data_IF_667938577658
#
_entry.id   IF_667938577658
#
_cell.length_a   1.000
_cell.length_b   1.000
_cell.length_c   1.000
_cell.angle_alpha   90.00
_cell.angle_beta   90.00
_cell.angle_gamma   90.00
#
_symmetry.space_group_name_H-M   'P 1'
#
loop_
_entity.id
_entity.type
_entity.pdbx_description
1 polymer ?
#
# COMPACT_ATOMS: atom_id res chain seq x y z
N UNK A 1 51.88 0.25 7.22
CA UNK A 1 52.95 -1.03 7.65
C UNK A 1 51.73 -1.78 7.99
N UNK A 2 51.14 -2.39 7.29
CA UNK A 2 49.86 -2.79 8.00
C UNK A 2 49.60 -3.84 7.19
N UNK A 3 49.84 -4.34 5.99
CA UNK A 3 49.88 -5.29 4.85
C UNK A 3 50.96 -6.37 4.52
N UNK A 4 51.40 -6.59 5.90
CA UNK A 4 52.21 -7.90 5.90
C UNK A 4 51.90 -8.44 7.24
N UNK A 5 51.03 -7.91 7.99
CA UNK A 5 50.88 -8.66 9.61
C UNK A 5 49.97 -9.99 9.01
N UNK A 6 50.46 -11.11 9.83
CA UNK A 6 50.00 -12.39 9.29
C UNK A 6 48.48 -12.42 9.78
N UNK A 7 48.45 -11.36 11.02
CA UNK A 7 47.11 -11.96 11.76
C UNK A 7 45.87 -11.54 10.52
N UNK A 8 45.85 -10.58 9.93
CA UNK A 8 44.99 -9.75 9.09
C UNK A 8 44.95 -10.83 7.92
N UNK A 9 45.81 -11.80 7.42
CA UNK A 9 45.88 -12.99 6.25
C UNK A 9 44.54 -13.91 7.12
N UNK A 10 43.51 -14.23 5.61
CA UNK A 10 42.43 -14.91 5.81
C UNK A 10 43.30 -16.42 5.16
N UNK A 11 42.74 -17.64 5.47
CA UNK A 11 42.44 -18.86 5.86
C UNK A 11 42.13 -19.18 4.22
N UNK A 12 42.85 -20.19 3.37
CA UNK A 12 42.37 -20.26 2.07
C UNK A 12 42.17 -19.15 0.93
N UNK A 13 42.81 -18.02 1.45
CA UNK A 13 42.23 -16.75 0.17
C UNK A 13 43.99 -16.48 0.12
N UNK A 14 44.01 -16.25 -1.76
CA UNK A 14 45.16 -15.96 -2.31
C UNK A 14 45.85 -14.98 -1.72
N UNK A 15 45.13 -13.81 -1.42
CA UNK A 15 45.28 -12.30 -1.35
C UNK A 15 44.05 -11.60 -0.08
N UNK A 16 45.00 -10.89 0.61
CA UNK A 16 43.48 -10.25 1.64
C UNK A 16 44.23 -9.24 2.08
N UNK A 17 43.58 -8.02 1.69
CA UNK A 17 43.76 -6.91 1.42
C UNK A 17 42.82 -5.49 2.77
N UNK A 18 43.47 -5.71 4.33
CA UNK A 18 43.01 -4.84 5.43
C UNK A 18 42.95 -3.56 5.04
N UNK A 19 41.60 -2.95 4.79
CA UNK A 19 41.44 -1.49 4.44
C UNK A 19 41.44 -0.95 5.77
N UNK A 20 42.01 0.25 5.99
CA UNK A 20 42.64 0.84 7.23
C UNK A 20 40.80 1.56 7.73
N UNK A 21 39.99 1.53 8.69
CA UNK A 21 38.73 2.20 8.84
C UNK A 21 39.04 3.42 9.41
N UNK A 22 38.98 4.29 8.60
CA UNK A 22 38.57 5.76 8.57
C UNK A 22 37.08 5.53 9.07
N UNK A 23 36.76 6.73 10.47
CA UNK A 23 35.80 7.22 10.66
C UNK A 23 35.00 7.60 9.70
N UNK A 24 35.24 7.80 8.63
CA UNK A 24 33.78 8.25 7.18
C UNK A 24 33.23 7.08 6.39
N UNK A 25 32.55 7.10 6.31
CA UNK A 25 32.20 5.87 5.35
C UNK A 25 32.63 6.42 3.70
N UNK A 26 33.33 5.11 2.88
CA UNK A 26 33.82 5.65 1.59
C UNK A 26 33.33 4.43 0.57
N UNK A 27 33.41 5.14 -0.59
CA UNK A 27 33.64 3.73 -2.02
C UNK A 27 34.92 3.19 -2.12
N UNK A 28 34.83 1.89 -2.10
CA UNK A 28 36.56 1.40 -2.72
C UNK A 28 35.99 0.74 -4.23
N UNK A 29 37.04 0.97 -5.17
CA UNK A 29 36.87 0.48 -6.24
C UNK A 29 37.85 -0.30 -6.58
N UNK A 30 37.61 -1.37 -6.86
CA UNK A 30 38.85 -2.37 -7.95
C UNK A 30 38.96 -2.29 -9.04
N UNK A 31 39.97 -1.88 -9.81
CA UNK A 31 40.14 -1.76 -11.33
C UNK A 31 41.36 -2.71 -11.41
N UNK A 32 41.03 -3.56 -12.04
CA UNK A 32 42.15 -4.70 -12.81
C UNK A 32 42.68 -4.08 -14.32
N UNK A 33 43.71 -4.08 -14.44
CA UNK A 33 44.67 -3.57 -15.57
C UNK A 33 45.80 -4.89 -15.67
N UNK A 34 45.62 -5.24 -17.16
CA UNK A 34 46.27 -6.21 -17.47
C UNK A 34 47.65 -5.66 -18.37
N UNK A 35 48.48 -5.38 -17.00
CA UNK A 35 49.91 -4.97 -17.38
C UNK A 35 51.26 -6.08 -16.99
N UNK A 36 52.70 -6.20 -17.53
CA UNK A 36 53.65 -6.99 -17.38
C UNK A 36 54.56 -6.34 -16.71
N UNK A 37 55.45 -6.33 -15.93
CA UNK A 37 56.57 -5.60 -15.34
C UNK A 37 57.76 -5.88 -16.16
N UNK A 38 58.18 -5.03 -16.42
CA UNK A 38 59.60 -5.48 -17.33
C UNK A 38 61.39 -5.00 -16.52
N UNK A 39 61.25 -6.16 -16.57
CA UNK A 39 62.76 -6.62 -15.44
C UNK A 39 63.84 -6.01 -15.71
N UNK A 40 63.90 -4.93 -17.05
CA UNK A 40 65.08 -4.47 -17.31
C UNK A 40 65.21 -3.32 -17.29
N UNK A 41 63.98 -2.28 -17.62
CA UNK A 41 64.01 -0.71 -17.92
C UNK A 41 62.69 -0.75 -16.14
N UNK A 42 62.40 -1.71 -15.42
CA UNK A 42 61.76 -1.29 -14.25
C UNK A 42 60.69 -0.75 -14.34
N UNK A 43 59.77 -1.07 -15.17
CA UNK A 43 58.66 -0.01 -15.38
C UNK A 43 57.76 -1.17 -16.11
N UNK A 44 56.26 -0.96 -15.65
CA UNK A 44 55.01 -1.40 -16.13
C UNK A 44 54.84 -1.15 -17.26
N UNK A 45 54.16 -2.14 -18.00
CA UNK A 45 53.51 -2.24 -19.67
C UNK A 45 52.62 -2.81 -19.73
N UNK A 46 51.56 -2.13 -20.51
CA UNK A 46 50.41 -2.73 -21.15
C UNK A 46 50.46 -4.39 -22.06
N UNK A 47 50.16 -4.93 -21.58
CA UNK A 47 50.44 -6.35 -21.61
C UNK A 47 48.83 -6.25 -22.93
N UNK A 48 49.64 -6.76 -24.08
CA UNK A 48 49.15 -6.34 -25.74
C UNK A 48 48.24 -7.31 -26.30
N UNK A 49 47.94 -8.51 -25.19
CA UNK A 49 46.99 -9.51 -25.60
C UNK A 49 45.73 -9.28 -24.76
N UNK A 50 44.66 -10.01 -25.12
CA UNK A 50 43.10 -10.05 -24.29
C UNK A 50 43.45 -11.16 -23.56
N UNK A 51 43.87 -10.91 -22.14
CA UNK A 51 43.85 -12.47 -20.77
C UNK A 51 42.62 -12.26 -20.08
N UNK A 52 42.03 -13.86 -20.05
CA UNK A 52 41.10 -14.08 -19.36
C UNK A 52 41.47 -14.39 -17.84
N UNK A 53 40.70 -13.87 -16.81
CA UNK A 53 41.18 -13.96 -15.48
C UNK A 53 39.69 -13.95 -14.68
N UNK A 54 40.18 -15.57 -14.40
CA UNK A 54 38.44 -15.61 -13.77
C UNK A 54 39.17 -16.00 -12.17
N UNK A 55 37.92 -14.71 -11.43
CA UNK A 55 38.43 -14.57 -10.25
C UNK A 55 37.45 -14.13 -9.02
N UNK A 56 37.69 -14.81 -7.85
CA UNK A 56 36.64 -14.51 -6.86
C UNK A 56 37.02 -13.81 -6.12
N UNK A 57 36.26 -12.40 -5.47
CA UNK A 57 36.64 -11.24 -4.86
C UNK A 57 35.85 -11.34 -3.32
N UNK A 58 36.13 -11.52 -1.93
CA UNK A 58 35.19 -11.59 -1.04
C UNK A 58 35.30 -10.16 0.01
N UNK A 59 34.30 -9.42 -0.21
CA UNK A 59 34.30 -8.21 0.19
C UNK A 59 33.31 -8.00 1.30
N UNK A 60 34.22 -7.88 2.91
CA UNK A 60 33.42 -7.71 4.05
C UNK A 60 33.68 -6.79 4.62
N UNK A 61 32.68 -6.08 5.85
CA UNK A 61 32.93 -4.91 6.56
C UNK A 61 33.39 -5.94 7.97
N UNK A 62 34.68 -5.48 7.79
CA UNK A 62 34.88 -6.41 9.36
C UNK A 62 35.98 -7.50 9.25
N UNK A 63 37.23 -8.06 10.27
CA UNK A 63 38.09 -8.62 10.13
C UNK A 63 37.29 -10.57 10.46
N UNK A 64 37.38 -11.08 9.41
CA UNK A 64 36.70 -12.62 9.79
C UNK A 64 37.17 -13.36 11.19
N UNK A 65 38.92 -13.17 11.74
CA UNK A 65 39.32 -13.72 12.44
C UNK A 65 38.72 -13.16 13.52
N UNK A 66 38.12 -12.16 14.28
CA UNK A 66 37.71 -11.79 15.42
C UNK A 66 36.39 -12.17 15.72
N UNK A 67 36.68 -13.03 16.40
CA UNK A 67 35.54 -13.56 17.75
C UNK A 67 34.31 -12.97 17.53
N UNK A 68 33.96 -11.93 17.57
CA UNK A 68 33.28 -10.29 18.18
C UNK A 68 32.16 -9.92 16.81
N UNK A 69 32.06 -10.40 15.33
CA UNK A 69 31.77 -9.79 13.92
C UNK A 69 30.51 -9.91 14.05
N UNK A 70 29.74 -8.78 13.94
CA UNK A 70 28.43 -8.28 14.12
C UNK A 70 27.98 -9.33 12.53
N UNK A 71 27.20 -10.18 12.31
CA UNK A 71 26.60 -10.87 11.51
C UNK A 71 25.83 -10.24 10.48
N UNK A 72 24.74 -9.46 11.35
CA UNK A 72 24.38 -8.06 10.32
C UNK A 72 24.44 -7.13 10.10
N UNK A 73 26.15 -7.16 10.07
CA UNK A 73 27.13 -5.77 9.31
C UNK A 73 28.13 -6.39 8.37
N UNK A 74 28.51 -7.59 8.78
CA UNK A 74 29.60 -8.42 8.38
C UNK A 74 29.25 -8.37 6.42
N UNK A 75 28.48 -8.98 5.96
CA UNK A 75 28.53 -8.88 4.39
C UNK A 75 27.48 -8.20 3.88
N UNK A 76 27.29 -6.83 5.04
CA UNK A 76 25.98 -5.88 4.28
C UNK A 76 27.09 -4.72 4.11
N UNK A 77 27.23 -3.59 2.91
CA UNK A 77 27.33 -2.53 2.15
C UNK A 77 27.31 -1.53 3.06
N UNK A 78 28.00 -0.49 3.60
CA UNK A 78 27.62 0.55 4.97
C UNK A 78 26.31 1.24 4.18
N UNK A 79 25.89 1.02 2.98
CA UNK A 79 24.56 1.15 2.09
C UNK A 79 23.21 0.62 2.45
N UNK A 80 23.48 -0.57 2.53
CA UNK A 80 22.53 -1.94 3.23
C UNK A 80 22.39 -2.18 4.12
N UNK A 81 23.37 -1.73 5.35
CA UNK A 81 23.23 -2.19 6.94
C UNK A 81 21.82 -1.53 7.46
N UNK A 82 21.75 -2.49 8.51
CA UNK A 82 20.12 -2.50 9.23
C UNK A 82 19.35 -2.91 8.15
N UNK A 83 19.00 -2.98 7.25
CA UNK A 83 17.95 -3.28 5.99
C UNK A 83 17.36 -4.84 6.75
N UNK A 84 18.31 -5.54 7.05
CA UNK A 84 17.40 -6.60 7.96
C UNK A 84 16.43 -6.16 9.24
N UNK A 85 17.34 -5.85 10.02
CA UNK A 85 16.25 -4.93 10.82
C UNK A 85 15.21 -4.78 10.89
N UNK A 86 15.31 -3.58 9.54
CA UNK A 86 14.34 -3.05 8.91
C UNK A 86 13.02 -3.68 8.44
N UNK A 87 13.67 -4.83 7.95
CA UNK A 87 12.41 -5.76 7.16
C UNK A 87 11.86 -7.12 8.37
N UNK A 88 12.59 -6.79 9.63
CA UNK A 88 12.11 -7.92 10.58
C UNK A 88 10.81 -6.73 11.05
N UNK A 89 11.24 -5.60 11.35
CA UNK A 89 10.21 -4.66 12.16
C UNK A 89 8.60 -4.39 11.27
N UNK A 90 8.92 -4.76 10.25
CA UNK A 90 7.90 -4.47 9.23
C UNK A 90 7.05 -5.77 9.75
N UNK A 91 7.74 -7.51 9.22
CA UNK A 91 7.48 -8.48 9.30
C UNK A 91 6.51 -8.65 10.33
N UNK A 92 6.92 -8.07 12.06
CA UNK A 92 6.50 -8.58 13.18
C UNK A 92 4.89 -7.50 13.06
N UNK A 93 4.89 -5.93 12.42
CA UNK A 93 3.55 -5.48 12.30
C UNK A 93 2.56 -6.23 11.11
N UNK A 94 3.40 -6.37 10.26
CA UNK A 94 2.24 -7.36 9.17
C UNK A 94 1.98 -8.58 9.98
N UNK A 95 2.66 -9.61 10.52
CA UNK A 95 2.44 -10.71 11.06
C UNK A 95 1.28 -10.67 12.18
N UNK A 96 0.85 -9.56 12.28
CA UNK A 96 -0.61 -8.87 13.75
C UNK A 96 -1.23 -8.32 12.24
N UNK A 97 -1.03 -7.53 11.40
CA UNK A 97 -2.07 -6.94 10.87
C UNK A 97 -3.21 -7.90 9.90
N UNK A 98 -1.99 -9.11 9.30
CA UNK A 98 -2.73 -9.93 8.40
C UNK A 98 -4.13 -10.53 8.78
N UNK A 99 -3.81 -11.28 10.04
CA UNK A 99 -4.87 -12.23 10.82
C UNK A 99 -5.84 -11.21 11.21
N UNK A 100 -5.56 -10.39 11.74
CA UNK A 100 -6.64 -9.46 12.01
C UNK A 100 -7.42 -9.22 10.79
N UNK A 101 -6.92 -9.05 9.56
CA UNK A 101 -7.60 -8.02 8.28
C UNK A 101 -8.52 -9.43 7.70
N UNK A 102 -7.72 -11.06 7.87
CA UNK A 102 -8.38 -11.96 7.36
C UNK A 102 -9.55 -12.06 8.49
N UNK A 103 -9.84 -12.11 9.55
CA UNK A 103 -10.88 -11.97 10.38
C UNK A 103 -11.98 -10.76 9.58
N UNK A 104 -11.31 -9.88 9.64
CA UNK A 104 -12.57 -8.92 8.97
C UNK A 104 -12.79 -9.58 7.80
N UNK A 105 -12.46 -9.93 7.03
CA UNK A 105 -12.68 -10.29 5.30
C UNK A 105 -14.08 -11.60 5.57
N UNK A 106 -13.44 -12.28 6.33
CA UNK A 106 -14.26 -13.38 6.81
C UNK A 106 -15.91 -13.06 7.42
N UNK A 107 -16.22 -11.93 8.61
CA UNK A 107 -17.06 -11.32 8.72
C UNK A 107 -18.27 -10.69 7.59
N UNK A 108 -17.67 -9.73 6.12
CA UNK A 108 -18.01 -8.78 5.86
C UNK A 108 -18.49 -9.54 4.66
N UNK A 109 -17.62 -10.60 3.92
CA UNK A 109 -17.67 -11.08 2.71
C UNK A 109 -18.07 -10.08 1.39
N UNK A 110 -17.26 -8.67 1.90
CA UNK A 110 -17.62 -7.61 1.10
C UNK A 110 -16.56 -7.25 -0.25
N UNK A 111 -16.65 -7.10 -1.46
CA UNK A 111 -16.29 -6.97 -2.47
C UNK A 111 -14.40 -6.17 -2.03
N UNK A 112 -14.86 -5.05 -1.84
CA UNK A 112 -13.49 -3.90 -1.19
C UNK A 112 -12.64 -4.93 -0.38
N UNK A 113 -13.59 -5.28 0.71
CA UNK A 113 -12.26 -5.80 1.98
C UNK A 113 -11.76 -7.35 1.37
N UNK A 114 -12.01 -8.07 0.55
CA UNK A 114 -11.25 -9.19 -0.48
C UNK A 114 -10.58 -8.44 -1.18
N UNK A 115 -10.61 -7.37 -1.80
CA UNK A 115 -9.35 -6.34 -2.73
C UNK A 115 -8.07 -5.97 -2.02
N UNK A 116 -8.96 -5.06 -0.59
CA UNK A 116 -7.43 -4.60 0.54
C UNK A 116 -7.12 -5.80 1.51
N UNK A 117 -7.69 -6.83 1.09
CA UNK A 117 -7.13 -8.14 1.62
C UNK A 117 -6.01 -8.71 0.73
N UNK A 118 -6.25 -9.03 -0.30
CA UNK A 118 -5.31 -9.47 -1.71
C UNK A 118 -4.15 -8.33 -1.72
N UNK A 119 -4.30 -6.83 -1.68
CA UNK A 119 -3.30 -6.20 -1.45
C UNK A 119 -2.65 -6.53 -0.31
N UNK A 120 -2.71 -6.83 1.10
CA UNK A 120 -2.31 -6.89 2.06
C UNK A 120 -1.34 -8.27 2.15
N UNK A 121 -2.03 -9.06 1.40
CA UNK A 121 -1.74 -10.73 1.24
C UNK A 121 -0.46 -10.87 0.43
N UNK A 122 -0.24 -9.82 -0.79
CA UNK A 122 0.66 -9.06 -1.62
C UNK A 122 2.13 -8.53 -0.79
N UNK A 123 1.58 -7.84 -0.37
CA UNK A 123 2.76 -6.93 0.81
C UNK A 123 3.28 -8.20 1.30
N UNK A 124 2.95 -8.79 2.66
CA UNK A 124 3.04 -9.75 3.23
C UNK A 124 3.99 -10.67 2.75
N UNK A 125 3.48 -10.86 1.50
CA UNK A 125 4.82 -12.31 0.91
C UNK A 125 5.67 -11.79 0.12
N UNK A 126 5.39 -10.40 -0.25
CA UNK A 126 6.70 -9.66 -1.10
C UNK A 126 7.72 -9.17 0.47
N UNK A 127 7.24 -9.05 1.34
CA UNK A 127 8.11 -8.48 2.47
C UNK A 127 8.65 -9.96 2.83
N UNK A 128 7.92 -11.46 3.07
CA UNK A 128 8.30 -12.42 3.17
C UNK A 128 9.90 -13.01 2.62
N UNK A 129 9.21 -12.86 1.15
CA UNK A 129 10.95 -13.44 0.38
C UNK A 129 12.02 -12.55 0.09
N UNK A 130 11.82 -10.69 0.90
CA UNK A 130 12.69 -10.11 0.52
C UNK A 130 13.20 -10.03 2.42
N UNK A 131 12.71 -10.60 3.07
CA UNK A 131 13.48 -10.53 4.60
C UNK A 131 14.23 -12.45 4.52
N UNK A 132 13.42 -13.46 3.82
CA UNK A 132 14.46 -14.50 3.28
C UNK A 132 15.85 -14.72 2.56
N UNK A 133 15.77 -13.43 1.48
CA UNK A 133 16.60 -13.29 0.87
C UNK A 133 18.04 -12.39 2.06
N UNK A 134 17.36 -11.22 2.37
CA UNK A 134 18.09 -10.63 3.18
C UNK A 134 18.81 -11.41 4.33
N UNK A 135 18.15 -12.33 5.19
CA UNK A 135 18.57 -13.73 6.46
C UNK A 135 19.41 -14.48 5.18
N UNK A 136 19.38 -15.18 4.29
CA UNK A 136 20.41 -15.64 3.87
C UNK A 136 21.92 -14.98 3.93
N UNK A 137 21.63 -13.74 2.64
CA UNK A 137 22.90 -12.64 2.32
C UNK A 137 23.08 -12.57 3.58
N UNK A 138 22.82 -12.67 4.93
CA UNK A 138 23.87 -12.48 5.85
C UNK A 138 24.86 -13.76 6.34
N UNK A 139 24.32 -14.74 5.57
CA UNK A 139 25.18 -16.32 5.85
C UNK A 139 26.01 -16.08 5.13
N UNK A 140 26.22 -15.83 3.57
CA UNK A 140 26.73 -16.17 2.37
C UNK A 140 27.27 -14.68 1.04
N UNK A 141 26.52 -13.45 2.25
CA UNK A 141 27.07 -12.43 0.71
C UNK A 141 26.45 -12.16 -0.41
N UNK A 142 25.58 -13.32 -0.92
CA UNK A 142 25.10 -13.40 -2.00
C UNK A 142 23.39 -13.36 -2.30
N UNK A 143 22.82 -14.24 -1.54
CA UNK A 143 20.96 -13.95 -1.34
C UNK A 143 20.49 -15.09 -2.26
N UNK A 144 19.93 -15.43 -2.14
CA UNK A 144 18.80 -15.89 -3.58
C UNK A 144 18.38 -14.57 -4.63
N UNK A 145 19.04 -14.23 -5.49
CA UNK A 145 18.81 -12.86 -6.61
C UNK A 145 17.47 -12.92 -7.09
N UNK A 146 16.36 -14.35 -7.60
CA UNK A 146 15.88 -14.93 -7.85
C UNK A 146 14.50 -14.39 -6.46
N UNK A 147 14.66 -14.83 -5.47
CA UNK A 147 13.57 -14.33 -4.67
C UNK A 147 13.43 -12.97 -4.14
N UNK A 148 14.80 -12.23 -4.15
CA UNK A 148 14.64 -10.56 -4.12
C UNK A 148 14.00 -10.30 -5.12
N UNK A 149 14.19 -10.68 -6.41
CA UNK A 149 13.00 -10.22 -7.60
C UNK A 149 11.73 -10.81 -7.90
N UNK A 150 11.23 -11.39 -7.18
CA UNK A 150 9.89 -11.94 -7.03
C UNK A 150 9.89 -11.32 -5.68
N UNK A 151 10.18 -10.98 -4.78
CA UNK A 151 9.71 -10.25 -3.48
C UNK A 151 9.49 -8.59 -4.26
N UNK A 152 10.14 -7.91 -4.56
CA UNK A 152 10.02 -6.76 -5.36
C UNK A 152 8.80 -6.65 -6.37
N UNK A 153 8.86 -7.94 -7.10
CA UNK A 153 7.73 -7.71 -8.17
C UNK A 153 6.34 -7.79 -7.29
N UNK A 154 6.72 -8.67 -6.41
CA UNK A 154 5.05 -9.19 -5.20
C UNK A 154 4.62 -7.62 -4.47
N UNK A 155 5.51 -6.63 -4.29
CA UNK A 155 5.66 -5.40 -3.52
C UNK A 155 5.15 -4.48 -4.47
N UNK A 156 5.51 -4.17 -5.69
CA UNK A 156 4.86 -3.66 -7.12
C UNK A 156 3.43 -3.95 -7.33
N UNK A 157 2.98 -5.58 -7.17
CA UNK A 157 1.88 -5.76 -7.15
C UNK A 157 0.65 -5.29 -6.00
N UNK A 158 1.39 -5.25 -4.80
CA UNK A 158 1.02 -5.03 -3.91
C UNK A 158 0.30 -3.65 -3.60
N UNK A 159 1.28 -2.86 -3.94
CA UNK A 159 0.90 -1.18 -4.40
C UNK A 159 0.11 -0.55 -4.97
N UNK A 160 0.24 -1.28 -6.21
CA UNK A 160 -0.49 -0.96 -8.01
C UNK A 160 -1.92 -1.42 -7.24
N UNK A 161 -2.27 -2.67 -6.60
CA UNK A 161 -3.49 -2.80 -6.14
C UNK A 161 -4.26 -2.16 -5.21
N UNK A 162 -3.07 -1.65 -4.39
CA UNK A 162 -3.73 -0.56 -3.16
C UNK A 162 -4.12 0.44 -3.88
N UNK A 163 -3.47 0.80 -4.84
CA UNK A 163 -4.16 1.88 -5.74
C UNK A 163 -5.44 2.06 -6.14
N UNK A 164 -5.51 0.81 -6.88
CA UNK A 164 -6.68 0.49 -7.67
C UNK A 164 -7.82 0.88 -6.69
N UNK A 165 -7.80 -0.54 -5.87
CA UNK A 165 -8.76 0.07 -4.18
C UNK A 165 -9.10 1.66 -3.97
N UNK A 166 -8.18 2.05 -3.74
CA UNK A 166 -8.11 3.69 -3.13
C UNK A 166 -9.03 4.30 -4.77
N UNK A 167 -8.67 3.96 -5.60
CA UNK A 167 -9.74 5.09 -6.86
C UNK A 167 -10.70 3.92 -7.14
N UNK A 168 -11.25 3.06 -6.57
CA UNK A 168 -12.49 2.38 -6.58
C UNK A 168 -13.17 3.30 -5.61
N UNK A 169 -12.73 3.24 -4.09
CA UNK A 169 -13.08 3.73 -3.33
C UNK A 169 -13.35 5.12 -3.53
N UNK A 170 -13.00 6.18 -4.06
CA UNK A 170 -12.65 7.43 -4.39
C UNK A 170 -13.69 7.62 -5.22
N UNK A 171 -14.16 6.59 -6.68
CA UNK A 171 -15.20 6.70 -7.26
C UNK A 171 -16.24 6.22 -6.62
N UNK A 172 -16.90 5.79 -5.19
CA UNK A 172 -18.00 4.97 -4.31
C UNK A 172 -17.92 3.65 -5.03
N UNK A 173 -17.40 2.93 -5.77
CA UNK A 173 -17.24 1.29 -6.07
C UNK A 173 -17.69 0.91 -4.71
N UNK A 174 -18.79 0.35 -4.74
CA UNK A 174 -19.28 -0.81 -3.48
C UNK A 174 -19.40 0.07 -2.09
N UNK A 175 -19.75 1.50 -2.11
CA UNK A 175 -20.24 2.31 -0.83
C UNK A 175 -21.25 2.99 -1.58
N UNK A 176 -21.22 3.54 -2.27
CA UNK A 176 -22.64 4.58 -3.23
C UNK A 176 -23.18 4.00 -4.49
N UNK A 177 -22.55 3.19 -5.05
CA UNK A 177 -22.84 2.39 -6.52
C UNK A 177 -22.71 1.01 -6.67
N UNK A 178 -23.10 -0.09 -6.89
CA UNK A 178 -23.04 -1.56 -7.43
C UNK A 178 -22.68 -2.24 -8.44
N UNK A 179 -23.64 -1.12 -9.48
CA UNK A 179 -22.96 -1.64 -11.18
C UNK A 179 -22.34 -0.37 -11.39
N UNK A 180 -21.30 -0.29 -12.09
CA UNK A 180 -20.69 0.68 -12.97
C UNK A 180 -20.34 -0.08 -14.49
N UNK A 181 -21.07 1.04 -15.45
CA UNK A 181 -20.33 0.34 -16.67
C UNK A 181 -19.18 0.70 -17.02
N UNK A 182 -18.09 1.57 -16.25
CA UNK A 182 -17.09 2.26 -16.41
C UNK A 182 -15.98 1.36 -15.88
N UNK A 183 -15.96 0.59 -14.85
CA UNK A 183 -15.11 -0.82 -14.45
C UNK A 183 -14.26 -1.14 -15.38
N UNK A 184 -14.23 -1.92 -16.50
CA UNK A 184 -13.16 -2.56 -17.30
C UNK A 184 -12.00 -1.81 -17.21
N UNK A 185 -12.66 0.05 -17.73
CA UNK A 185 -11.34 0.60 -18.02
C UNK A 185 -10.76 1.29 -16.55
N UNK A 186 -11.54 1.42 -15.81
CA UNK A 186 -9.96 1.26 -14.15
C UNK A 186 -9.23 0.13 -14.67
N UNK A 187 -9.91 -0.98 -14.23
CA UNK A 187 -9.27 -2.22 -14.32
C UNK A 187 -8.25 -2.41 -15.90
N UNK A 188 -8.57 -2.02 -16.74
CA UNK A 188 -7.26 -1.53 -17.82
C UNK A 188 -6.68 -0.66 -17.65
N UNK A 189 -6.64 0.29 -17.19
CA UNK A 189 -5.69 1.70 -17.02
C UNK A 189 -4.73 0.95 -15.89
N UNK A 190 -5.31 0.45 -14.68
CA UNK A 190 -4.72 0.14 -13.53
C UNK A 190 -3.88 -1.18 -14.15
N UNK A 191 -4.43 -2.18 -15.15
CA UNK A 191 -2.97 -3.11 -15.36
C UNK A 191 -1.72 -2.65 -16.91
N UNK A 192 -2.68 -1.99 -16.84
CA UNK A 192 -1.36 -1.06 -18.18
C UNK A 192 -0.59 -0.25 -17.28
N UNK A 193 -0.96 0.55 -15.93
CA UNK A 193 0.20 0.92 -15.03
C UNK A 193 0.97 0.00 -13.96
N UNK A 194 0.22 -0.94 -14.03
CA UNK A 194 1.02 -2.03 -13.24
C UNK A 194 2.63 -2.44 -14.20
N UNK A 195 1.81 -3.01 -15.85
CA UNK A 195 2.98 -3.66 -16.52
C UNK A 195 4.28 -2.51 -16.87
N UNK A 196 3.62 -1.39 -16.80
CA UNK A 196 4.81 0.02 -16.90
C UNK A 196 5.86 0.23 -15.70
N UNK A 197 5.17 -0.19 -14.64
CA UNK A 197 5.78 -0.20 -13.69
C UNK A 197 6.81 -1.60 -13.54
N UNK A 198 6.63 -2.88 -13.70
CA UNK A 198 7.01 -3.91 -14.23
C UNK A 198 7.96 -3.69 -15.10
N UNK A 199 7.78 -2.90 -15.92
CA UNK A 199 8.58 -2.63 -17.46
C UNK A 199 10.08 -1.71 -16.66
N UNK A 200 9.58 -0.65 -16.29
CA UNK A 200 10.41 0.05 -15.92
C UNK A 200 11.59 -0.35 -14.53
N UNK A 201 10.96 -1.22 -14.13
CA UNK A 201 11.39 -1.99 -12.65
C UNK A 201 12.75 -2.97 -12.99
N UNK A 202 12.60 -3.30 -14.48
CA UNK A 202 13.09 -4.46 -14.90
C UNK A 202 14.18 -3.62 -16.29
N UNK A 203 13.90 -2.69 -16.38
CA UNK A 203 14.75 -1.89 -16.61
C UNK A 203 16.13 -1.27 -15.89
N UNK A 204 15.40 -0.83 -14.97
CA UNK A 204 16.39 -0.35 -13.94
C UNK A 204 17.51 -1.36 -13.30
N UNK A 205 16.58 -2.66 -13.57
CA UNK A 205 17.84 -3.61 -12.87
C UNK A 205 18.51 -4.23 -14.15
N UNK A 206 18.34 -3.94 -15.10
CA UNK A 206 19.38 -4.28 -16.80
C UNK A 206 20.10 -3.59 -16.93
N UNK A 207 19.59 -2.08 -17.41
CA UNK A 207 20.50 -0.96 -17.90
C UNK A 207 21.34 0.26 -16.48
N UNK A 208 21.01 -0.26 -15.70
CA UNK A 208 21.65 0.71 -14.71
C UNK A 208 22.64 -0.22 -14.05
N UNK A 209 23.63 0.24 -14.40
CA UNK A 209 25.09 -0.25 -13.56
C UNK A 209 25.40 -0.19 -12.32
N UNK A 210 25.82 -0.84 -11.71
CA UNK A 210 25.80 -0.98 -9.67
C UNK A 210 26.93 0.02 -9.61
N UNK A 211 27.85 0.05 -10.57
CA UNK A 211 28.68 1.24 -10.22
C UNK A 211 28.48 2.94 -10.57
N UNK A 212 27.32 2.90 -11.66
CA UNK A 212 26.91 4.48 -11.25
C UNK A 212 26.09 4.67 -10.62
N UNK A 213 26.45 5.37 -9.57
CA UNK A 213 25.81 6.10 -7.63
C UNK A 213 24.46 6.97 -8.18
N UNK A 214 23.95 6.50 -9.26
CA UNK A 214 22.43 7.30 -10.00
C UNK A 214 21.15 6.29 -9.88
N UNK A 215 20.28 6.51 -8.52
CA UNK A 215 18.85 6.29 -7.86
C UNK A 215 18.20 6.61 -9.15
N UNK A 216 16.93 5.49 -8.96
CA UNK A 216 16.57 5.59 -9.42
C UNK A 216 15.21 6.52 -10.04
N UNK A 217 15.33 7.96 -9.64
CA UNK A 217 14.76 8.81 -9.20
C UNK A 217 15.53 10.14 -10.30
N UNK A 218 16.53 10.03 -10.43
CA UNK A 218 17.68 10.68 -11.10
C UNK A 218 17.31 10.03 -12.43
N UNK A 219 17.13 9.02 -12.75
CA UNK A 219 17.00 8.49 -14.30
C UNK A 219 15.39 8.96 -14.67
N UNK A 220 15.84 9.38 -16.45
CA UNK A 220 14.33 9.20 -16.75
C UNK A 220 13.05 8.21 -16.70
N UNK A 221 13.17 6.85 -16.80
CA UNK A 221 11.91 5.85 -15.68
C UNK A 221 11.61 6.39 -14.47
N UNK A 222 12.30 6.79 -13.43
CA UNK A 222 12.61 7.43 -12.11
C UNK A 222 11.14 8.86 -12.14
N UNK A 223 11.47 9.72 -12.72
CA UNK A 223 10.36 10.57 -13.56
C UNK A 223 9.16 10.28 -14.28
N UNK A 224 9.29 9.41 -15.36
CA UNK A 224 8.01 9.15 -15.46
C UNK A 224 7.25 8.04 -14.76
N UNK A 225 7.65 7.57 -13.38
CA UNK A 225 6.97 7.26 -12.64
C UNK A 225 6.35 8.29 -11.83
N UNK A 226 7.14 9.20 -11.18
CA UNK A 226 6.64 10.16 -11.03
C UNK A 226 5.48 11.53 -11.64
N UNK A 227 5.23 11.40 -12.69
CA UNK A 227 4.45 12.28 -13.81
C UNK A 227 3.45 11.00 -13.73
N UNK A 228 3.24 9.46 -13.80
CA UNK A 228 2.40 8.91 -13.58
C UNK A 228 1.49 9.20 -12.43
N UNK A 229 2.02 9.10 -11.26
CA UNK A 229 2.27 9.48 -9.99
C UNK A 229 1.06 10.55 -9.61
N UNK A 230 1.75 11.52 -10.74
CA UNK A 230 0.54 12.95 -9.94
C UNK A 230 -0.10 12.72 -10.77
N UNK A 231 -0.27 12.33 -12.13
CA UNK A 231 -1.58 11.98 -12.86
C UNK A 231 -2.67 10.91 -12.32
N UNK A 232 -2.29 10.14 -11.55
CA UNK A 232 -3.48 9.48 -11.13
C UNK A 232 -3.95 10.05 -9.40
N UNK A 233 -3.19 10.92 -9.16
CA UNK A 233 -3.24 11.93 -7.80
C UNK A 233 -4.31 13.04 -8.27
N UNK A 234 -4.59 13.64 -9.55
CA UNK A 234 -5.45 14.41 -9.97
C UNK A 234 -6.63 13.59 -10.41
N UNK A 235 -6.34 12.50 -10.89
CA UNK A 235 -7.40 12.08 -10.85
C UNK A 235 -8.24 11.30 -9.64
N UNK A 236 -7.65 10.66 -8.61
CA UNK A 236 -8.37 10.65 -7.48
C UNK A 236 -9.22 12.25 -7.07
N UNK A 237 -8.05 13.00 -6.65
CA UNK A 237 -8.92 14.42 -6.28
C UNK A 237 -10.19 14.23 -7.47
N UNK A 238 -10.71 14.17 -8.11
CA UNK A 238 -11.56 15.08 -9.24
C UNK A 238 -12.40 13.77 -8.84
N UNK A 239 -11.92 12.49 -8.63
CA UNK A 239 -13.18 11.70 -8.33
C UNK A 239 -13.47 11.61 -6.94
N UNK A 240 -12.82 11.95 -5.62
CA UNK A 240 -12.94 11.97 -4.42
C UNK A 240 -14.01 13.42 -4.40
N UNK A 241 -13.77 14.18 -5.25
CA UNK A 241 -14.39 15.60 -4.97
C UNK A 241 -15.79 15.21 -5.91
N UNK A 242 -15.61 14.77 -7.17
CA UNK A 242 -17.20 14.10 -7.72
C UNK A 242 -18.25 13.30 -6.80
N UNK A 243 -17.47 12.39 -6.56
CA UNK A 243 -18.47 11.92 -5.18
C UNK A 243 -18.62 12.41 -4.39
N UNK A 244 -17.93 13.61 -3.19
CA UNK A 244 -18.83 14.72 -2.17
C UNK A 244 -19.53 15.49 -2.31
N UNK A 245 -19.09 15.87 -3.08
CA UNK A 245 -20.32 16.97 -4.30
C UNK A 245 -21.64 16.20 -4.64
N UNK A 246 -21.62 14.79 -4.83
CA UNK A 246 -23.48 14.24 -5.36
C UNK A 246 -23.73 13.30 -3.78
N UNK A 247 -22.87 13.19 -3.07
CA UNK A 247 -23.10 13.02 -1.73
C UNK A 247 -23.97 13.77 -0.53
N UNK A 248 -24.87 14.16 -0.33
CA UNK A 248 -25.65 14.82 0.66
C UNK A 248 -25.29 14.53 2.28
N UNK A 249 -25.20 13.33 2.41
CA UNK A 249 -25.22 12.87 4.12
C UNK A 249 -23.49 13.04 4.63
N UNK A 250 -23.94 14.03 5.88
CA UNK A 250 -22.42 14.26 6.24
C UNK A 250 -22.20 13.04 7.13
N UNK A 251 -23.02 11.94 7.57
CA UNK A 251 -21.79 10.98 8.28
C UNK A 251 -20.92 10.24 6.93
N UNK A 252 -21.10 10.12 5.99
CA UNK A 252 -20.86 9.88 4.91
C UNK A 252 -19.29 10.43 4.04
N UNK A 253 -19.85 11.65 4.09
CA UNK A 253 -19.12 12.67 3.56
C UNK A 253 -17.58 12.93 4.69
N UNK A 254 -17.99 12.63 6.01
CA UNK A 254 -16.73 12.57 7.41
C UNK A 254 -16.04 11.30 6.76
N UNK A 255 -16.78 10.50 6.95
CA UNK A 255 -15.79 9.13 6.19
C UNK A 255 -14.74 9.40 5.23
N UNK A 256 -15.68 10.14 3.81
CA UNK A 256 -14.58 10.30 2.87
C UNK A 256 -13.68 11.00 2.95
N UNK A 257 -13.84 12.69 3.86
CA UNK A 257 -12.78 13.66 4.06
C UNK A 257 -11.74 12.69 5.03
N UNK A 258 -11.61 11.91 6.19
CA UNK A 258 -10.87 10.97 6.44
C UNK A 258 -10.43 10.18 5.49
N UNK A 259 -10.82 9.11 4.45
CA UNK A 259 -9.89 8.28 3.76
C UNK A 259 -9.81 8.79 2.67
N UNK A 260 -10.12 9.92 2.34
CA UNK A 260 -9.31 11.14 1.66
C UNK A 260 -7.98 11.82 1.61
N UNK A 261 -8.25 12.60 3.10
CA UNK A 261 -7.12 12.32 3.81
C UNK A 261 -5.82 11.95 4.07
N UNK A 262 -6.11 10.47 4.46
CA UNK A 262 -5.06 9.05 4.77
C UNK A 262 -4.62 8.84 3.77
N UNK A 263 -5.40 8.66 2.30
CA UNK A 263 -5.02 8.14 0.86
C UNK A 263 -3.89 9.43 0.06
N UNK A 264 -4.60 10.52 0.62
CA UNK A 264 -3.50 11.76 -0.48
C UNK A 264 -1.93 11.74 0.15
N UNK A 265 -1.79 11.32 1.60
CA UNK A 265 -0.80 11.25 2.55
C UNK A 265 -0.11 10.29 1.73
N UNK A 266 -0.58 8.99 1.14
CA UNK A 266 -0.10 7.77 1.19
C UNK A 266 0.63 8.27 -0.79
N UNK A 267 -0.38 8.85 -0.95
CA UNK A 267 -0.11 9.56 -2.39
C UNK A 267 1.19 10.26 -2.84
N UNK A 268 1.39 11.15 -1.85
CA UNK A 268 2.07 12.44 -2.01
C UNK A 268 3.32 11.93 -1.52
N UNK A 269 3.69 10.90 -0.36
CA UNK A 269 5.05 10.10 -0.09
C UNK A 269 6.07 10.35 -1.17
N UNK A 270 5.40 9.75 -2.36
CA UNK A 270 6.65 8.84 -3.14
C UNK A 270 6.99 10.84 -4.10
N UNK A 271 6.23 11.31 -4.65
CA UNK A 271 7.03 12.87 -5.02
C UNK A 271 7.94 13.69 -3.93
N UNK A 272 7.62 13.57 -2.53
CA UNK A 272 7.87 14.15 -1.75
C UNK A 272 9.60 13.51 -1.62
N UNK A 273 9.77 11.96 -1.62
CA UNK A 273 10.61 11.81 -1.07
C UNK A 273 11.82 11.91 -2.18
N UNK A 274 10.87 11.77 -3.37
CA UNK A 274 11.82 11.71 -4.73
C UNK A 274 12.75 12.88 -4.72
N UNK A 275 11.67 14.52 -4.30
CA UNK A 275 12.80 15.53 -4.18
C UNK A 275 13.60 15.56 -3.23
N UNK A 276 13.46 14.81 -2.47
CA UNK A 276 14.49 15.09 -0.52
C UNK A 276 15.52 13.65 -0.96
N UNK A 277 15.19 12.82 -2.10
CA UNK A 277 16.28 11.83 -2.51
C UNK A 277 17.53 12.64 -3.32
N UNK A 278 17.32 13.79 -3.70
CA UNK A 278 18.47 14.36 -4.74
C UNK A 278 19.34 15.06 -3.56
N UNK A 279 18.66 15.23 -2.18
CA UNK A 279 19.44 15.66 -1.36
C UNK A 279 20.33 15.10 -0.35
N UNK A 280 20.57 14.25 -0.44
CA UNK A 280 20.85 12.83 0.39
C UNK A 280 21.80 12.09 -0.32
N UNK A 281 22.94 11.76 0.34
CA UNK A 281 24.03 11.68 -0.01
C UNK A 281 23.96 9.82 -0.09
N UNK A 282 24.65 9.04 -1.26
CA UNK A 282 24.36 7.95 -1.54
C UNK A 282 24.94 7.28 -0.57
N UNK A 283 25.59 7.42 0.47
CA UNK A 283 25.85 6.16 1.51
C UNK A 283 24.27 6.02 2.24
N UNK A 284 23.33 6.74 2.90
CA UNK A 284 22.15 6.94 3.77
C UNK A 284 21.06 6.94 2.55
N UNK A 285 21.31 7.12 1.28
CA UNK A 285 20.11 7.24 0.69
C UNK A 285 19.02 5.44 0.17
N UNK A 286 19.94 4.58 0.53
CA UNK A 286 18.85 3.72 -0.09
C UNK A 286 18.20 3.23 1.08
N UNK A 287 18.94 2.96 2.76
CA UNK A 287 18.33 3.03 3.87
C UNK A 287 17.16 3.91 4.05
N UNK A 288 17.39 5.23 3.81
CA UNK A 288 16.32 6.07 4.11
C UNK A 288 15.08 6.20 3.35
N UNK A 289 15.42 5.99 1.83
CA UNK A 289 14.20 5.66 0.86
C UNK A 289 13.73 4.21 1.29
N UNK A 290 14.13 3.04 1.44
CA UNK A 290 13.79 1.95 2.26
C UNK A 290 12.57 1.79 3.51
N UNK A 291 13.16 2.74 4.65
CA UNK A 291 12.58 3.29 5.90
C UNK A 291 11.32 3.98 5.66
N UNK A 292 11.35 5.21 4.91
CA UNK A 292 10.37 5.60 4.50
C UNK A 292 9.16 5.52 3.74
N UNK A 293 9.23 4.57 2.74
CA UNK A 293 8.66 3.78 1.65
C UNK A 293 7.97 2.94 3.03
N UNK A 294 8.46 2.04 3.86
CA UNK A 294 7.77 0.85 4.08
C UNK A 294 6.72 1.41 5.46
N UNK A 295 7.60 2.30 5.22
CA UNK A 295 6.78 3.32 6.30
C UNK A 295 5.14 3.86 6.33
N UNK A 296 5.48 4.80 5.15
CA UNK A 296 4.06 5.21 4.71
C UNK A 296 3.31 3.99 4.25
N UNK A 297 3.67 3.04 3.44
CA UNK A 297 3.00 1.67 3.27
C UNK A 297 2.11 1.32 4.25
N UNK A 298 3.37 0.50 5.48
CA UNK A 298 2.65 0.35 6.47
C UNK A 298 1.61 1.31 7.42
N UNK A 299 1.69 2.41 7.45
CA UNK A 299 0.85 3.44 7.66
C UNK A 299 -0.48 3.29 6.97
N UNK A 300 -0.39 3.18 5.60
CA UNK A 300 -1.81 3.53 4.72
C UNK A 300 -2.46 1.98 4.99
N UNK A 301 -1.93 0.80 5.22
CA UNK A 301 -2.08 -0.37 5.26
C UNK A 301 -3.04 -0.54 6.44
N UNK A 302 -2.41 0.20 7.61
CA UNK A 302 -2.94 -0.02 9.16
C UNK A 302 -4.59 0.73 9.31
N UNK A 303 -4.17 2.48 8.65
CA UNK A 303 -5.58 3.31 8.32
C UNK A 303 -6.39 2.49 7.87
N UNK A 304 -6.11 2.01 6.41
CA UNK A 304 -7.11 1.08 5.17
C UNK A 304 -7.99 -0.20 6.45
N UNK A 305 -6.94 -0.58 7.25
CA UNK A 305 -7.37 -1.71 8.32
C UNK A 305 -8.46 -1.32 9.31
N UNK A 306 -7.75 -0.15 9.63
CA UNK A 306 -9.11 0.91 11.05
C UNK A 306 -10.21 1.26 10.01
N UNK A 307 -10.00 1.82 8.96
CA UNK A 307 -11.49 2.45 8.52
C UNK A 307 -12.28 1.79 7.68
N UNK A 308 -12.04 -0.05 7.46
CA UNK A 308 -12.85 -1.01 6.77
C UNK A 308 -13.63 -2.25 7.52
N UNK A 309 -12.82 -1.94 8.97
CA UNK A 309 -13.17 -2.57 10.22
C UNK A 309 -14.66 -2.77 10.38
N UNK A 310 -15.25 -4.13 10.51
CA UNK A 310 -17.27 -4.52 10.30
C UNK A 310 -17.17 -3.73 11.40
N UNK A 311 -17.31 -3.20 12.52
CA UNK A 311 -18.39 -2.39 13.29
C UNK A 311 -18.49 -1.07 13.09
N UNK A 312 -17.43 -0.50 11.76
CA UNK A 312 -17.60 1.34 11.17
C UNK A 312 -18.45 0.51 10.09
N UNK A 313 -17.82 -0.51 8.98
CA UNK A 313 -17.71 -0.12 7.75
C UNK A 313 -19.32 -0.61 7.53
N UNK A 314 -19.54 -1.97 8.33
CA UNK A 314 -21.07 -1.98 8.43
C UNK A 314 -22.01 -1.02 8.54
N UNK A 315 -22.08 -0.22 8.91
CA UNK A 315 -22.93 0.79 9.47
C UNK A 315 -22.69 2.05 8.47
N UNK A 316 -21.82 2.16 7.55
CA UNK A 316 -21.64 3.02 6.62
C UNK A 316 -22.32 2.41 5.28
N UNK A 317 -22.25 1.26 4.76
CA UNK A 317 -22.45 -0.17 4.39
C UNK A 317 -23.82 -0.24 4.07
N UNK A 318 -24.33 -0.41 5.37
CA UNK A 318 -25.83 -0.63 5.39
C UNK A 318 -26.51 0.63 5.87
N UNK A 319 -26.03 1.90 6.08
CA UNK A 319 -26.93 3.02 5.50
C UNK A 319 -26.30 3.60 4.38
N UNK A 320 -26.10 3.00 3.04
CA UNK A 320 -26.02 3.12 1.77
C UNK A 320 -27.32 2.27 1.15
N UNK A 321 -27.17 1.09 1.72
CA UNK A 321 -27.94 -0.21 1.17
C UNK A 321 -29.50 0.41 1.62
N UNK A 322 -29.83 1.26 2.36
CA UNK A 322 -31.05 2.14 3.08
C UNK A 322 -31.24 2.67 2.21
N UNK A 323 -30.79 3.88 2.06
CA UNK A 323 -30.63 5.04 1.02
C UNK A 323 -30.73 4.43 -0.08
N UNK A 324 -30.52 4.07 -0.77
CA UNK A 324 -30.98 3.24 -1.92
C UNK A 324 -31.57 3.10 -2.43
N UNK A 325 -32.91 2.03 -1.32
CA UNK A 325 -34.28 1.77 -1.85
C UNK A 325 -35.02 2.57 -0.95
N UNK A 326 -34.44 3.66 -0.58
CA UNK A 326 -35.19 5.13 -0.21
C UNK A 326 -35.57 6.18 -1.42
N UNK A 327 -34.38 5.99 -1.96
CA UNK A 327 -34.10 6.65 -3.50
C UNK A 327 -35.06 6.12 -4.52
N UNK A 328 -35.07 4.64 -4.45
CA UNK A 328 -35.32 3.63 -5.37
C UNK A 328 -37.16 4.01 -5.16
N UNK A 329 -37.09 4.61 -4.10
CA UNK A 329 -38.81 4.07 -3.76
C UNK A 329 -39.40 5.28 -3.91
N UNK A 330 -38.43 6.65 -3.78
CA UNK A 330 -38.86 8.04 -4.19
C UNK A 330 -39.04 8.41 -5.40
N UNK A 331 -38.22 7.87 -6.77
CA UNK A 331 -38.62 7.52 -7.61
C UNK A 331 -39.27 6.97 -7.96
N UNK A 332 -39.88 5.55 -7.48
CA UNK A 332 -40.96 4.46 -7.80
C UNK A 332 -42.77 5.62 -7.32
N UNK A 333 -42.60 6.32 -6.26
CA UNK A 333 -43.48 7.39 -6.21
C UNK A 333 -43.54 8.85 -6.87
N UNK A 334 -42.85 8.93 -7.80
CA UNK A 334 -42.77 9.81 -8.59
C UNK A 334 -43.58 9.42 -10.16
N UNK A 335 -43.25 8.50 -10.38
CA UNK A 335 -43.26 7.68 -11.19
C UNK A 335 -44.86 7.80 -11.47
N UNK A 336 -45.15 8.28 -13.19
CA UNK A 336 -46.82 8.95 -13.78
C UNK A 336 -47.90 8.05 -13.49
N UNK A 337 -47.34 6.88 -13.22
CA UNK A 337 -48.72 5.67 -12.97
C UNK A 337 -49.05 6.00 -11.58
N UNK A 338 -48.13 6.36 -10.39
CA UNK A 338 -48.83 6.78 -9.41
C UNK A 338 -49.67 8.09 -8.78
N UNK A 339 -49.28 9.19 -9.43
CA UNK A 339 -50.31 10.27 -9.43
C UNK A 339 -51.32 10.02 -9.68
N UNK A 340 -52.04 8.91 -10.63
CA UNK A 340 -53.32 8.93 -10.94
C UNK A 340 -53.91 8.11 -10.35
N UNK A 341 -53.43 7.64 -8.95
CA UNK A 341 -54.11 6.73 -8.09
C UNK A 341 -54.85 7.80 -7.20
N UNK A 342 -54.24 8.73 -6.87
CA UNK A 342 -54.11 9.85 -6.03
C UNK A 342 -55.17 10.86 -6.19
N UNK A 343 -55.60 11.18 -7.74
CA UNK A 343 -56.42 11.98 -8.25
C UNK A 343 -58.16 11.54 -8.51
N UNK A 344 -57.88 10.39 -8.01
CA UNK A 344 -59.31 9.81 -8.74
C UNK A 344 -60.55 9.61 -7.23
N UNK A 345 -59.33 9.84 -6.14
CA UNK A 345 -60.77 9.68 -4.71
C UNK A 345 -61.05 10.69 -4.34
N UNK A 346 -60.89 11.75 -4.58
CA UNK A 346 -61.31 13.00 -3.97
C UNK A 346 -62.62 14.04 -4.52
N UNK A 347 -63.34 13.49 -5.80
CA UNK A 347 -64.06 14.49 -6.45
C UNK A 347 -65.92 13.39 -6.77
N UNK A 348 -65.85 12.79 -5.42
CA UNK A 348 -67.39 12.64 -4.93
C UNK A 348 -68.04 12.72 -3.25
N UNK A 349 -67.85 14.25 -3.20
CA UNK A 349 -68.77 14.56 -2.24
C UNK A 349 -69.92 15.87 -2.97
N UNK A 350 -71.00 14.87 -2.81
CA UNK A 350 -72.33 15.37 -2.92
C UNK A 350 -73.26 15.15 -1.67
N UNK A 351 -73.69 16.64 -0.86
CA UNK A 351 -74.43 16.13 0.65
C UNK A 351 -76.01 16.10 0.21
N UNK A 352 -76.54 15.06 0.69
CA UNK A 352 -78.20 14.85 0.85
C UNK A 352 -78.68 15.09 2.09
N UNK A 353 -79.62 15.90 2.34
CA UNK A 353 -80.91 16.27 3.94
C UNK A 353 -82.03 15.37 3.78
N UNK A 354 -81.84 15.78 4.89
CA UNK A 354 -82.71 14.98 5.77
C UNK A 354 -84.34 14.29 5.50
N UNK A 355 -85.02 13.81 5.78
CA UNK A 355 -86.60 13.67 6.52
C UNK A 355 -87.40 13.90 8.02
N UNK A 356 -88.19 13.83 8.59
CA UNK A 356 -88.50 14.45 9.65
C UNK A 356 -89.35 12.61 10.05
N UNK A 357 -89.43 12.59 11.43
CA UNK A 357 -90.52 11.95 12.86
C UNK A 357 -90.75 10.29 12.23
N UNK A 358 -90.72 9.66 12.91
CA UNK A 358 -92.13 9.58 14.53
C UNK A 358 -91.20 8.94 15.79
N UNK A 359 -91.46 9.34 17.04
CA UNK A 359 -92.11 8.34 18.19
C UNK A 359 -90.77 7.45 19.62
N UNK A 360 -90.62 8.71 20.10
CA UNK A 360 -90.24 7.82 21.69
C UNK A 360 -90.72 7.16 22.39
N UNK A 361 -90.65 6.16 23.47
CA UNK A 361 -89.96 7.02 24.33
C UNK A 361 -88.75 5.57 25.49
N UNK A 362 -88.19 5.79 25.27
CA UNK A 362 -87.63 5.41 27.35
C UNK A 362 -86.49 5.42 27.62
N UNK A 363 -86.19 5.86 28.54
CA UNK A 363 -84.58 5.73 29.43
C UNK A 363 -84.76 5.35 30.60
N UNK A 364 -84.23 4.95 31.52
CA UNK A 364 -83.10 5.08 31.67
C UNK A 364 -81.67 4.39 32.16
N UNK A 365 -80.28 4.82 33.16
CA UNK A 365 -79.55 4.84 34.04
C UNK A 365 -78.21 3.70 34.22
N UNK A 366 -77.07 4.58 34.41
CA UNK A 366 -76.19 3.77 35.87
C UNK A 366 -75.52 2.88 34.89
N UNK A 367 -74.19 2.85 35.56
CA UNK A 367 -73.63 3.75 36.47
C UNK A 367 -71.88 3.60 36.23
N UNK A 368 -70.87 3.54 37.07
CA UNK A 368 -69.79 3.57 37.17
C UNK A 368 -68.75 1.86 37.54
N UNK A 369 -67.81 2.13 37.05
CA UNK A 369 -66.70 1.04 37.36
C UNK A 369 -65.40 1.65 37.22
N UNK A 370 -64.61 1.83 38.07
CA UNK A 370 -62.66 1.72 38.19
C UNK A 370 -62.50 0.77 38.64
N UNK A 371 -61.19 0.18 38.12
CA UNK A 371 -60.47 -0.68 38.99
C UNK A 371 -59.26 -0.52 38.17
N UNK A 372 -58.39 0.08 38.55
CA UNK A 372 -56.95 0.11 39.69
C UNK A 372 -55.95 -0.78 38.74
N UNK A 373 -54.64 -0.27 38.76
CA UNK A 373 -53.06 -0.82 39.14
C UNK A 373 -52.67 -2.03 38.37
N UNK A 374 -51.94 -2.09 38.27
CA UNK A 374 -50.37 -2.50 38.33
C UNK A 374 -48.80 -2.10 37.25
N UNK A 375 -48.56 -1.63 37.62
CA UNK A 375 -46.87 -1.77 37.34
C UNK A 375 -46.25 -3.15 37.01
N UNK A 376 -45.12 -3.21 36.40
CA UNK A 376 -43.94 -4.04 36.70
C UNK A 376 -42.73 -3.77 35.95
N UNK A 377 -41.79 -3.55 36.34
CA UNK A 377 -40.48 -3.08 36.15
C UNK A 377 -39.19 -3.78 35.18
N UNK A 378 -38.43 -3.90 34.61
CA UNK A 378 -37.49 -4.04 34.08
C UNK A 378 -36.15 -5.49 34.27
N UNK A 379 -35.54 -6.29 33.11
CA UNK A 379 -34.25 -5.81 33.86
C UNK A 379 -33.54 -5.46 32.67
#
# INVERSE_FOLDING_TARGET
MDEDTPWNVVKNHQFTFAIETLNEPRFWYVSLVACYHNLTTCQWHHFPYDVEVDYDIWLVNGNPNTSGHNPFIYQFSFDRQNTLELYLVFFVIYSVLVPWQLYAVVRQHHPVTRLFTASLLLEFLGLTLSLLNAVVFTMDGVGYPNVAVAGDILDILSRTTFMLLLLLLAKGWAVTRQEFTWKPLLFTVWFIYGVVHILLYVWNKTEVDIIEDIDEYQTWPGWLILVLRCLIIGWFLLELRNTMRYEHNESKLNFFLHFGASALVWYIYLPIIAIVALQIPPFWRFKLLLGITYSADCLAYCVMTHLLWPTRSEQYFLLAHRLDTSEELDEFNESPHALNSSTTTIDRLIPWEAPTATSAPAMPSASNGSVENKYVVFT
#
